data_IF_433441068604
#
_entry.id   IF_433441068604
#
_cell.length_a   1.000
_cell.length_b   1.000
_cell.length_c   1.000
_cell.angle_alpha   90.00
_cell.angle_beta   90.00
_cell.angle_gamma   90.00
#
_symmetry.space_group_name_H-M   'P 1'
#
loop_
_entity.id
_entity.type
_entity.pdbx_description
1 polymer ?
#
# COMPACT_ATOMS: atom_id res chain seq x y z
N UNK A 1 -31.29 30.50 -43.05
CA UNK A 1 -31.55 28.90 -43.19
C UNK A 1 -31.31 28.52 -41.35
N UNK A 2 -32.20 27.51 -41.58
CA UNK A 2 -32.68 27.61 -39.45
C UNK A 2 -31.47 27.59 -38.59
N UNK A 3 -31.90 28.18 -37.19
CA UNK A 3 -31.20 27.69 -35.87
C UNK A 3 -31.19 26.16 -35.89
N UNK A 4 -30.21 25.61 -36.33
CA UNK A 4 -30.34 23.98 -35.54
C UNK A 4 -30.41 23.74 -34.30
N UNK A 5 -30.70 23.02 -33.47
CA UNK A 5 -31.54 22.56 -31.84
C UNK A 5 -29.59 21.89 -31.83
N UNK A 6 -29.59 22.17 -30.49
CA UNK A 6 -27.69 22.04 -29.76
C UNK A 6 -27.67 20.51 -29.70
N UNK A 7 -28.84 19.78 -29.80
CA UNK A 7 -28.69 18.31 -29.95
C UNK A 7 -28.27 17.89 -30.94
N UNK A 8 -28.13 18.32 -32.68
CA UNK A 8 -27.72 18.05 -33.82
C UNK A 8 -26.30 17.74 -33.76
N UNK A 9 -25.84 19.47 -33.32
CA UNK A 9 -24.31 19.19 -33.37
C UNK A 9 -23.59 18.77 -32.32
N UNK A 10 -23.93 18.00 -31.26
CA UNK A 10 -23.54 16.58 -30.56
C UNK A 10 -23.16 15.62 -31.48
N UNK A 11 -24.37 14.84 -32.02
CA UNK A 11 -24.03 13.97 -33.03
C UNK A 11 -22.79 14.34 -34.62
N UNK A 12 -22.86 15.37 -35.18
CA UNK A 12 -21.86 15.55 -35.77
C UNK A 12 -20.27 16.12 -35.21
N UNK A 13 -20.39 15.91 -34.14
CA UNK A 13 -19.26 16.13 -33.49
C UNK A 13 -18.76 14.35 -33.09
N UNK A 14 -19.60 13.35 -32.56
CA UNK A 14 -19.39 12.14 -32.37
C UNK A 14 -18.97 11.61 -33.91
N UNK A 15 -19.87 11.56 -34.78
CA UNK A 15 -19.83 10.77 -36.02
C UNK A 15 -18.30 11.13 -36.72
N UNK A 16 -17.51 12.84 -36.76
CA UNK A 16 -16.27 13.03 -37.10
C UNK A 16 -15.23 12.65 -36.54
N UNK A 17 -15.35 11.63 -35.06
CA UNK A 17 -14.50 11.35 -34.50
C UNK A 17 -13.53 9.79 -35.00
N UNK A 18 -14.11 9.26 -35.77
CA UNK A 18 -14.07 7.69 -36.40
C UNK A 18 -12.77 8.27 -37.85
N UNK A 19 -12.65 9.50 -38.55
CA UNK A 19 -11.55 9.39 -39.12
C UNK A 19 -10.53 10.29 -38.94
N UNK A 20 -9.56 9.74 -38.71
CA UNK A 20 -8.33 10.72 -38.07
C UNK A 20 -7.45 11.68 -38.58
N UNK A 21 -8.08 12.67 -38.94
CA UNK A 21 -7.36 13.89 -39.41
C UNK A 21 -7.93 15.06 -38.51
N UNK A 22 -7.04 15.75 -37.64
CA UNK A 22 -7.20 17.23 -37.37
C UNK A 22 -5.98 17.50 -36.88
N UNK A 23 -5.82 18.64 -37.13
CA UNK A 23 -4.56 19.37 -37.81
C UNK A 23 -4.53 20.42 -35.96
N UNK A 24 -3.49 20.66 -35.60
CA UNK A 24 -3.05 20.81 -33.72
C UNK A 24 -3.60 22.16 -33.80
N UNK A 25 -4.17 22.95 -34.56
CA UNK A 25 -5.04 24.38 -34.07
C UNK A 25 -6.60 23.80 -34.01
N UNK A 26 -7.16 22.94 -34.69
CA UNK A 26 -8.91 22.40 -34.06
C UNK A 26 -8.67 21.61 -32.75
N UNK A 27 -7.74 21.29 -32.49
CA UNK A 27 -7.52 20.31 -31.27
C UNK A 27 -7.84 21.42 -29.70
N UNK A 28 -6.90 22.78 -30.05
CA UNK A 28 -6.95 23.74 -29.21
C UNK A 28 -8.41 24.21 -29.08
N UNK A 29 -9.31 24.31 -30.21
CA UNK A 29 -10.25 25.08 -30.05
C UNK A 29 -11.58 24.36 -29.55
N UNK A 30 -11.23 22.80 -29.60
CA UNK A 30 -12.36 22.04 -28.40
C UNK A 30 -11.92 21.74 -27.31
N UNK A 31 -10.85 22.02 -26.90
CA UNK A 31 -10.83 22.05 -25.62
C UNK A 31 -10.60 23.77 -24.70
N UNK A 32 -10.94 24.51 -25.30
CA UNK A 32 -11.01 25.75 -25.09
C UNK A 32 -12.54 25.94 -24.99
N UNK A 33 -13.34 25.24 -25.89
CA UNK A 33 -15.22 25.13 -25.72
C UNK A 33 -14.84 24.27 -24.47
N UNK A 34 -14.75 22.89 -24.27
CA UNK A 34 -14.87 22.17 -23.18
C UNK A 34 -14.60 22.82 -22.08
N UNK A 35 -13.71 23.67 -21.83
CA UNK A 35 -12.95 24.63 -20.70
C UNK A 35 -14.19 25.40 -20.15
N UNK A 36 -15.26 26.04 -21.24
CA UNK A 36 -15.93 27.09 -21.09
C UNK A 36 -17.16 26.72 -20.72
N UNK A 37 -17.39 25.40 -21.15
CA UNK A 37 -18.69 24.71 -20.42
C UNK A 37 -18.86 24.02 -19.28
N UNK A 38 -17.37 23.42 -18.93
CA UNK A 38 -16.87 23.10 -17.34
C UNK A 38 -16.89 24.36 -16.60
N UNK A 39 -16.84 25.70 -17.08
CA UNK A 39 -16.00 26.69 -16.04
C UNK A 39 -17.84 27.65 -15.90
N UNK A 40 -18.83 27.30 -16.46
CA UNK A 40 -20.20 27.50 -15.75
C UNK A 40 -20.22 27.26 -13.95
N UNK A 41 -19.78 28.19 -13.27
CA UNK A 41 -20.05 28.18 -11.78
C UNK A 41 -21.63 28.23 -11.44
N UNK A 42 -22.28 27.43 -11.08
CA UNK A 42 -23.88 27.38 -10.48
C UNK A 42 -23.76 28.38 -9.37
N UNK A 43 -24.10 29.71 -9.97
CA UNK A 43 -24.46 30.44 -8.95
C UNK A 43 -26.25 30.61 -8.50
N UNK A 44 -26.65 29.85 -7.55
CA UNK A 44 -28.42 30.49 -7.43
C UNK A 44 -29.16 29.28 -7.45
N UNK A 45 -29.48 28.48 -6.64
CA UNK A 45 -30.59 28.19 -6.37
C UNK A 45 -30.87 27.87 -4.45
N UNK A 46 -31.69 28.96 -4.27
CA UNK A 46 -32.42 28.96 -2.60
C UNK A 46 -32.30 27.97 -2.83
N UNK A 47 -32.76 26.88 -1.66
CA UNK A 47 -33.48 25.87 -1.01
C UNK A 47 -34.84 26.05 -0.56
N UNK A 48 -35.67 26.37 -1.43
CA UNK A 48 -37.71 27.13 -0.59
C UNK A 48 -38.07 25.69 -1.20
N UNK A 49 -38.24 24.89 -0.85
CA UNK A 49 -38.88 24.01 -0.84
C UNK A 49 -38.56 22.58 -0.13
N UNK A 50 -39.01 21.82 1.07
CA UNK A 50 -38.47 20.69 1.90
C UNK A 50 -38.70 19.66 1.27
N UNK A 51 -39.03 19.21 0.24
CA UNK A 51 -39.67 17.81 -0.53
C UNK A 51 -39.09 17.30 -1.48
N UNK A 52 -37.88 17.63 -2.35
CA UNK A 52 -37.17 17.79 -3.01
C UNK A 52 -35.59 17.36 -2.87
N UNK A 53 -35.52 18.04 -1.78
CA UNK A 53 -33.71 17.38 -1.30
C UNK A 53 -33.37 16.26 -0.71
N UNK A 54 -34.54 15.36 -0.35
CA UNK A 54 -34.25 14.17 0.00
C UNK A 54 -34.20 13.16 -0.98
N UNK A 55 -34.66 13.56 -2.08
CA UNK A 55 -35.03 12.40 -3.34
C UNK A 55 -33.08 12.86 -4.14
N UNK A 56 -32.41 13.80 -4.05
CA UNK A 56 -31.47 14.19 -4.78
C UNK A 56 -30.18 13.70 -3.61
N UNK A 57 -30.18 13.70 -2.50
CA UNK A 57 -29.42 13.23 -1.45
C UNK A 57 -29.46 11.38 -1.39
N UNK A 58 -30.49 11.25 -1.61
CA UNK A 58 -30.46 9.65 -1.48
C UNK A 58 -29.94 8.85 -3.34
N UNK A 59 -30.26 9.51 -3.81
CA UNK A 59 -29.67 9.75 -5.76
C UNK A 59 -28.09 9.79 -5.69
N UNK A 60 -27.39 10.64 -5.15
CA UNK A 60 -26.44 11.01 -4.15
C UNK A 60 -26.03 10.04 -3.63
N UNK A 61 -26.43 9.82 -2.84
CA UNK A 61 -26.07 7.91 -1.58
C UNK A 61 -25.84 7.11 -2.47
N UNK A 62 -27.02 6.81 -3.33
CA UNK A 62 -27.13 5.94 -4.04
C UNK A 62 -25.73 5.48 -5.25
N UNK A 63 -25.66 6.80 -5.81
CA UNK A 63 -24.44 7.30 -6.47
C UNK A 63 -23.13 6.69 -6.34
N UNK A 64 -22.67 7.12 -5.29
CA UNK A 64 -21.65 7.41 -4.03
C UNK A 64 -21.86 5.49 -3.35
N UNK A 65 -22.52 5.10 -3.40
CA UNK A 65 -22.65 3.37 -2.71
C UNK A 65 -22.37 2.68 -3.89
N UNK A 66 -23.40 2.66 -4.88
CA UNK A 66 -23.07 1.74 -6.24
C UNK A 66 -21.96 2.13 -7.13
N UNK A 67 -21.10 2.95 -6.97
CA UNK A 67 -19.85 3.27 -8.00
C UNK A 67 -18.98 3.91 -6.73
N UNK A 68 -17.95 3.04 -6.38
CA UNK A 68 -16.52 3.21 -5.74
C UNK A 68 -15.66 2.84 -6.42
N UNK A 69 -15.30 4.34 -7.52
CA UNK A 69 -14.15 3.92 -8.23
C UNK A 69 -14.52 5.32 -9.62
N UNK A 70 -14.61 6.49 -9.23
CA UNK A 70 -13.72 7.29 -9.82
C UNK A 70 -12.59 8.22 -9.86
N UNK A 71 -11.77 7.24 -9.93
CA UNK A 71 -10.07 7.93 -10.15
C UNK A 71 -10.44 8.60 -11.25
N UNK A 72 -9.21 9.36 -11.75
CA UNK A 72 -9.47 10.05 -13.25
C UNK A 72 -8.42 9.24 -14.26
N UNK A 73 -9.45 8.85 -15.41
CA UNK A 73 -8.60 8.42 -16.36
C UNK A 73 -7.22 9.09 -16.82
N UNK A 74 -5.97 8.37 -17.02
CA UNK A 74 -5.17 9.04 -18.14
C UNK A 74 -3.80 8.01 -17.61
N UNK A 75 -3.86 6.57 -17.98
CA UNK A 75 -2.78 6.26 -18.99
C UNK A 75 -3.48 4.79 -19.69
N UNK A 76 -3.56 5.04 -21.14
CA UNK A 76 -3.61 3.97 -21.97
C UNK A 76 -3.25 4.54 -23.05
N UNK A 77 -1.22 4.62 -23.52
CA UNK A 77 -0.80 4.70 -24.17
C UNK A 77 0.70 3.73 -24.46
N UNK A 78 0.65 2.73 -25.19
CA UNK A 78 2.08 2.54 -25.40
C UNK A 78 2.97 1.32 -24.66
N UNK A 79 1.87 0.28 -24.51
CA UNK A 79 2.94 -1.02 -24.74
C UNK A 79 3.04 -2.31 -25.81
N UNK A 80 3.72 -1.77 -27.01
CA UNK A 80 3.86 -2.41 -27.76
C UNK A 80 5.21 -2.82 -27.95
N UNK A 81 5.25 -3.99 -28.20
CA UNK A 81 6.31 -5.29 -28.41
C UNK A 81 8.03 -4.84 -27.78
N UNK A 82 8.36 -5.53 -26.72
CA UNK A 82 9.71 -5.44 -26.16
C UNK A 82 9.73 -7.37 -26.16
N UNK A 83 10.59 -8.25 -26.65
CA UNK A 83 10.57 -9.19 -26.42
C UNK A 83 12.08 -9.45 -26.06
N UNK A 84 12.15 -10.75 -24.58
CA UNK A 84 12.96 -11.52 -24.94
C UNK A 84 14.51 -10.96 -23.54
N UNK A 85 14.95 -9.20 -23.63
CA UNK A 85 15.82 -9.27 -23.30
C UNK A 85 15.90 -8.57 -21.33
N UNK A 86 14.77 -8.73 -21.29
CA UNK A 86 14.48 -8.57 -19.76
C UNK A 86 14.48 -9.33 -18.29
N UNK A 87 14.90 -10.86 -18.43
CA UNK A 87 14.94 -11.91 -17.66
C UNK A 87 16.68 -11.45 -17.08
N UNK A 88 17.58 -11.47 -17.65
CA UNK A 88 18.68 -11.42 -16.99
C UNK A 88 19.03 -10.11 -15.93
N UNK A 89 18.20 -9.15 -15.82
CA UNK A 89 18.37 -8.43 -14.78
C UNK A 89 17.72 -8.00 -13.93
N UNK A 90 16.45 -9.13 -13.70
CA UNK A 90 15.65 -9.38 -12.81
C UNK A 90 16.66 -10.84 -11.71
N UNK A 91 17.18 -11.13 -12.49
CA UNK A 91 18.26 -12.67 -12.51
C UNK A 91 19.06 -12.24 -11.76
N UNK A 92 20.05 -10.95 -12.16
CA UNK A 92 21.22 -10.60 -11.58
C UNK A 92 20.85 -9.84 -10.53
N UNK A 93 19.59 -8.91 -9.98
CA UNK A 93 19.19 -8.92 -8.68
C UNK A 93 19.21 -9.74 -7.52
N UNK A 94 18.24 -11.03 -7.98
CA UNK A 94 18.22 -12.10 -6.96
C UNK A 94 19.59 -13.10 -6.79
N UNK A 95 20.03 -12.75 -7.62
CA UNK A 95 21.74 -13.77 -7.69
C UNK A 95 22.11 -12.90 -6.49
N UNK A 96 22.43 -11.12 -6.74
CA UNK A 96 23.09 -10.63 -5.47
C UNK A 96 22.66 -10.47 -4.63
N UNK A 97 20.84 -10.58 -4.42
CA UNK A 97 20.72 -10.82 -2.97
C UNK A 97 20.68 -12.29 -2.40
N UNK A 98 21.03 -13.56 -3.39
CA UNK A 98 21.60 -14.76 -2.59
C UNK A 98 22.94 -14.74 -1.88
N UNK A 99 23.36 -13.82 -2.76
CA UNK A 99 25.47 -13.86 -2.71
C UNK A 99 25.36 -13.07 -0.97
N UNK A 100 24.32 -12.35 -1.27
CA UNK A 100 24.41 -10.81 0.30
C UNK A 100 23.56 -12.39 1.46
N UNK A 101 22.58 -13.10 1.37
CA UNK A 101 21.97 -13.64 2.22
C UNK A 101 23.51 -14.98 2.28
N UNK A 102 24.11 -15.84 1.38
CA UNK A 102 25.52 -16.52 1.78
C UNK A 102 26.20 -15.51 2.16
N UNK A 103 27.04 -14.75 2.25
CA UNK A 103 27.82 -13.61 2.94
C UNK A 103 27.38 -13.60 4.55
N UNK A 104 25.86 -13.37 4.82
CA UNK A 104 25.35 -13.10 6.05
C UNK A 104 25.71 -14.20 6.87
N UNK A 105 25.05 -15.34 6.13
CA UNK A 105 25.28 -16.93 6.26
C UNK A 105 26.96 -17.08 7.33
N UNK A 106 27.56 -16.47 6.05
CA UNK A 106 29.08 -16.50 6.89
C UNK A 106 29.79 -16.18 7.54
N UNK A 107 29.04 -15.07 7.75
CA UNK A 107 29.20 -13.87 8.83
C UNK A 107 28.70 -14.46 10.25
N UNK A 108 27.53 -15.34 10.09
CA UNK A 108 26.67 -15.53 11.27
C UNK A 108 27.71 -17.10 11.93
N UNK A 109 27.93 -17.94 11.03
CA UNK A 109 28.94 -19.16 11.20
C UNK A 109 29.93 -18.56 11.69
N UNK A 110 30.92 -17.35 11.17
CA UNK A 110 32.23 -16.90 11.74
C UNK A 110 31.74 -16.37 13.49
N UNK A 111 30.79 -15.73 13.22
CA UNK A 111 30.22 -15.42 15.14
C UNK A 111 29.96 -16.89 15.87
N UNK A 112 29.06 -17.58 15.21
CA UNK A 112 29.34 -18.68 16.03
C UNK A 112 30.52 -19.28 16.73
N UNK A 113 31.69 -19.46 15.68
CA UNK A 113 33.15 -20.01 15.87
C UNK A 113 33.32 -19.12 17.27
N UNK A 114 33.44 -17.95 16.64
CA UNK A 114 33.91 -16.92 17.92
C UNK A 114 33.24 -17.12 19.36
N UNK A 115 32.18 -17.05 19.38
CA UNK A 115 31.71 -17.59 20.64
C UNK A 115 31.52 -18.98 20.94
N UNK A 116 32.13 -20.15 20.21
CA UNK A 116 32.69 -21.28 20.71
C UNK A 116 33.89 -20.98 21.40
N UNK A 117 34.97 -20.14 20.01
CA UNK A 117 36.04 -20.36 21.40
C UNK A 117 36.31 -19.47 22.50
N UNK A 118 35.28 -18.42 22.66
CA UNK A 118 35.15 -17.54 23.54
C UNK A 118 34.61 -18.56 25.07
N UNK A 119 33.55 -19.63 24.59
CA UNK A 119 33.74 -20.62 25.46
C UNK A 119 34.69 -21.60 25.73
N UNK A 120 35.36 -22.04 25.29
CA UNK A 120 36.61 -22.76 25.53
C UNK A 120 37.80 -22.04 25.91
N UNK A 121 38.01 -20.56 25.55
CA UNK A 121 38.64 -19.31 26.39
C UNK A 121 38.16 -19.97 28.43
N UNK A 122 36.32 -19.29 28.33
CA UNK A 122 35.70 -18.95 29.45
C UNK A 122 35.86 -20.43 30.33
N UNK A 123 36.24 -21.92 29.65
CA UNK A 123 36.48 -23.23 30.40
C UNK A 123 38.19 -23.76 30.63
N UNK A 124 38.98 -22.63 30.17
CA UNK A 124 40.70 -22.76 29.80
C UNK A 124 41.52 -22.25 31.46
N UNK A 125 40.12 -22.48 32.29
CA UNK A 125 40.74 -21.66 33.71
C UNK A 125 40.46 -22.76 35.43
N UNK A 126 40.94 -24.31 34.79
CA UNK A 126 40.85 -25.48 35.42
C UNK A 126 41.79 -26.18 35.48
N UNK A 127 43.26 -25.48 35.51
CA UNK A 127 44.33 -26.26 35.66
C UNK A 127 44.86 -27.72 35.83
N UNK A 128 44.94 -28.46 35.12
CA UNK A 128 46.01 -29.32 35.74
C UNK A 128 45.90 -31.13 36.12
N UNK A 129 46.12 -31.66 34.54
CA UNK A 129 46.21 -33.37 35.20
C UNK A 129 46.35 -34.18 34.05
N UNK A 130 47.44 -34.49 33.10
CA UNK A 130 47.98 -35.24 32.47
C UNK A 130 47.88 -36.72 32.44
N UNK A 131 47.80 -37.73 31.82
CA UNK A 131 47.87 -39.15 31.82
C UNK A 131 49.25 -39.90 32.05
N UNK A 132 49.19 -40.34 33.88
CA UNK A 132 50.30 -41.28 34.00
C UNK A 132 49.97 -42.52 34.18
N UNK A 133 50.20 -43.68 33.05
CA UNK A 133 50.14 -44.92 33.50
C UNK A 133 51.97 -45.60 34.72
N UNK A 134 51.39 -45.95 35.51
CA UNK A 134 52.68 -47.10 35.81
C UNK A 134 52.77 -46.90 37.27
N UNK A 135 52.90 -47.94 37.72
CA UNK A 135 54.10 -48.59 38.94
C UNK A 135 53.47 -48.80 40.61
N UNK A 136 52.95 -50.05 41.42
CA UNK A 136 52.91 -49.93 42.50
C UNK A 136 53.24 -49.46 43.37
N UNK A 137 52.83 -49.60 44.60
CA UNK A 137 53.40 -49.17 46.06
C UNK A 137 52.50 -49.29 47.43
N UNK A 138 52.88 -50.30 48.05
CA UNK A 138 52.32 -50.54 49.22
C UNK A 138 52.13 -48.97 50.33
N UNK A 139 51.09 -49.05 51.21
CA UNK A 139 51.33 -48.75 53.12
C UNK A 139 50.09 -47.44 52.70
N UNK A 140 49.04 -47.81 54.07
CA UNK A 140 49.36 -47.98 55.45
C UNK A 140 49.18 -46.68 56.13
N UNK A 141 48.00 -46.69 56.64
CA UNK A 141 47.87 -45.20 58.00
C UNK A 141 46.96 -44.83 57.07
N UNK A 142 45.71 -44.28 57.81
CA UNK A 142 45.14 -43.98 58.94
C UNK A 142 44.56 -42.84 59.45
N UNK A 143 43.28 -42.93 59.36
CA UNK A 143 41.73 -41.83 59.92
C UNK A 143 41.75 -40.98 59.34
N UNK A 144 40.40 -40.22 59.96
CA UNK A 144 39.25 -40.68 59.99
C UNK A 144 38.29 -40.59 59.27
N UNK A 145 36.97 -41.70 58.94
CA UNK A 145 36.31 -41.24 58.66
C UNK A 145 35.12 -40.17 58.72
N UNK A 146 35.01 -39.48 58.22
CA UNK A 146 33.64 -38.35 58.70
C UNK A 146 32.47 -38.40 57.25
N UNK A 147 31.70 -39.17 57.89
CA UNK A 147 30.43 -38.85 57.27
C UNK A 147 29.69 -37.33 58.05
N UNK A 148 28.95 -36.71 57.12
CA UNK A 148 28.25 -35.35 57.34
C UNK A 148 26.86 -36.11 56.89
N UNK A 149 26.35 -36.49 57.86
CA UNK A 149 24.76 -36.45 58.41
C UNK A 149 24.28 -35.27 57.78
N UNK A 150 24.26 -34.61 56.54
CA UNK A 150 23.71 -33.03 56.61
C UNK A 150 22.33 -33.51 55.67
N UNK A 151 21.28 -33.13 56.70
CA UNK A 151 19.98 -33.29 56.40
C UNK A 151 19.57 -31.87 55.19
N UNK A 152 19.40 -32.78 53.60
CA UNK A 152 19.13 -31.69 52.44
C UNK A 152 17.47 -31.49 52.95
N UNK A 153 17.46 -30.05 53.06
CA UNK A 153 16.25 -28.91 52.85
C UNK A 153 15.71 -29.94 51.88
N UNK A 154 14.54 -30.66 52.02
CA UNK A 154 13.56 -30.62 51.21
C UNK A 154 12.90 -29.27 50.81
N UNK A 155 13.01 -28.94 49.64
CA UNK A 155 12.07 -27.77 48.93
C UNK A 155 12.77 -26.62 48.95
N UNK A 156 13.54 -25.89 48.33
CA UNK A 156 13.58 -24.77 47.51
C UNK A 156 13.44 -24.85 45.77
N UNK A 157 11.89 -25.33 45.58
CA UNK A 157 11.46 -25.03 44.17
C UNK A 157 12.07 -23.95 43.59
N UNK A 158 13.44 -23.17 43.08
CA UNK A 158 14.02 -22.01 42.68
C UNK A 158 13.09 -22.16 40.94
N UNK A 159 11.89 -21.59 41.02
CA UNK A 159 11.11 -21.33 39.86
C UNK A 159 12.06 -20.83 38.44
N UNK A 160 13.06 -21.87 37.85
CA UNK A 160 13.92 -21.60 37.10
C UNK A 160 13.28 -21.32 35.98
N UNK A 161 12.45 -21.58 35.16
CA UNK A 161 11.51 -21.29 34.22
C UNK A 161 10.94 -19.28 34.03
N UNK A 162 11.26 -18.58 35.22
CA UNK A 162 10.82 -17.27 35.67
C UNK A 162 11.93 -16.37 34.88
N UNK A 163 13.34 -17.20 35.08
CA UNK A 163 14.48 -16.44 34.98
C UNK A 163 14.89 -16.11 33.78
N UNK A 164 14.24 -17.09 33.08
CA UNK A 164 14.93 -17.72 32.18
C UNK A 164 13.66 -17.14 30.64
N UNK A 165 12.46 -16.25 31.32
CA UNK A 165 11.55 -16.26 30.34
C UNK A 165 11.65 -14.59 30.85
N UNK A 166 12.55 -14.07 32.20
CA UNK A 166 13.18 -12.66 31.98
C UNK A 166 14.18 -12.30 31.73
N UNK A 167 15.01 -13.20 31.11
CA UNK A 167 16.06 -13.09 30.38
C UNK A 167 15.67 -12.68 28.95
N UNK A 168 14.79 -13.63 28.21
CA UNK A 168 14.38 -13.49 26.94
C UNK A 168 13.64 -12.21 26.53
N UNK A 169 13.08 -11.79 27.63
CA UNK A 169 12.58 -10.43 27.55
C UNK A 169 13.47 -8.73 27.39
N UNK A 170 14.28 -9.52 28.25
CA UNK A 170 15.63 -8.58 28.57
C UNK A 170 16.16 -8.55 27.11
N UNK A 171 16.75 -9.28 26.55
CA UNK A 171 16.97 -9.43 25.48
C UNK A 171 16.57 -9.46 24.23
N UNK A 172 15.07 -9.56 23.88
CA UNK A 172 13.74 -9.29 23.14
C UNK A 172 13.86 -7.69 23.28
N UNK A 173 14.03 -7.21 24.24
CA UNK A 173 13.84 -5.50 24.58
C UNK A 173 15.42 -5.11 24.02
N UNK A 174 16.13 -5.23 24.36
CA UNK A 174 18.03 -5.29 24.25
C UNK A 174 17.58 -5.30 22.09
N UNK A 175 17.38 -6.23 21.97
CA UNK A 175 17.31 -6.10 20.18
C UNK A 175 16.21 -5.23 19.76
N UNK A 176 15.22 -5.18 20.10
CA UNK A 176 14.27 -4.38 19.91
C UNK A 176 14.46 -2.71 20.12
N UNK A 177 15.51 -2.62 21.22
CA UNK A 177 16.22 -0.98 21.28
C UNK A 177 17.60 -1.03 20.22
N UNK A 178 18.23 -2.16 19.90
CA UNK A 178 19.23 -1.71 19.15
C UNK A 178 18.91 -1.83 17.38
N UNK A 179 17.60 -2.34 17.15
CA UNK A 179 16.65 -2.39 15.91
C UNK A 179 16.36 -1.04 15.92
N UNK A 180 15.62 0.09 16.83
CA UNK A 180 15.22 0.94 16.87
C UNK A 180 16.46 2.35 16.54
N UNK A 181 17.32 1.84 17.69
CA UNK A 181 18.69 2.65 17.22
C UNK A 181 19.28 2.95 16.04
N UNK A 182 19.50 1.55 15.56
CA UNK A 182 19.92 1.36 13.65
C UNK A 182 18.68 1.93 12.87
N UNK A 183 17.51 1.65 12.80
CA UNK A 183 16.56 2.33 12.19
C UNK A 183 16.58 3.77 12.50
N UNK A 184 16.91 4.48 13.49
CA UNK A 184 16.80 6.31 13.77
C UNK A 184 17.84 6.51 12.82
N UNK A 185 19.43 5.52 13.57
CA UNK A 185 20.53 6.11 12.55
C UNK A 185 20.06 5.94 10.80
N UNK A 186 20.04 5.43 10.37
CA UNK A 186 19.37 5.26 8.60
C UNK A 186 18.66 6.09 8.55
N UNK A 187 17.52 6.45 8.89
CA UNK A 187 16.70 7.71 8.85
C UNK A 187 17.61 8.66 8.87
N UNK A 188 18.62 9.27 9.76
CA UNK A 188 19.07 10.52 9.74
C UNK A 188 20.10 10.40 8.79
N UNK A 189 20.68 9.49 8.52
CA UNK A 189 21.49 9.08 7.17
C UNK A 189 20.66 9.45 5.62
N UNK A 190 19.63 9.01 5.61
CA UNK A 190 18.56 9.18 4.55
C UNK A 190 18.02 10.46 4.25
N UNK A 191 17.84 11.58 5.22
CA UNK A 191 17.87 12.22 5.40
C UNK A 191 19.03 13.48 5.06
N UNK A 192 20.21 12.93 5.75
CA UNK A 192 20.86 13.85 5.28
C UNK A 192 21.20 13.59 3.61
N UNK A 193 21.39 11.97 2.79
CA UNK A 193 21.02 11.82 1.55
C UNK A 193 20.44 12.49 0.78
N UNK A 194 19.51 13.37 1.13
CA UNK A 194 18.21 13.77 0.62
C UNK A 194 18.65 15.37 0.74
N UNK A 195 19.35 15.91 1.60
CA UNK A 195 19.17 17.39 1.31
C UNK A 195 20.17 17.59 0.54
N UNK A 196 22.18 16.41 0.23
CA UNK A 196 22.61 16.45 -0.21
C UNK A 196 22.19 15.98 -2.04
N UNK A 197 21.23 15.58 -2.62
CA UNK A 197 20.32 15.48 -3.61
C UNK A 197 19.73 17.02 -3.75
N UNK A 198 19.12 17.36 -2.85
CA UNK A 198 18.79 19.03 -3.20
C UNK A 198 19.60 19.19 -3.58
N UNK A 199 20.61 19.76 -2.90
CA UNK A 199 21.91 20.75 -2.99
C UNK A 199 22.46 20.45 -4.16
N UNK A 200 22.51 19.33 -4.58
CA UNK A 200 23.34 18.89 -6.31
C UNK A 200 22.48 19.22 -7.08
N UNK A 201 20.88 19.07 -7.49
CA UNK A 201 19.90 19.67 -8.15
C UNK A 201 19.97 21.21 -8.20
N UNK A 202 19.93 22.02 -6.97
CA UNK A 202 20.04 23.39 -7.16
C UNK A 202 21.32 23.78 -7.63
N UNK A 203 21.94 23.39 -7.69
CA UNK A 203 23.53 23.42 -8.21
C UNK A 203 23.54 23.25 -9.49
N UNK A 204 22.92 21.55 -10.11
CA UNK A 204 22.91 21.86 -11.39
C UNK A 204 22.16 22.70 -12.13
N UNK A 205 20.98 23.28 -11.54
CA UNK A 205 19.77 24.08 -12.09
C UNK A 205 20.70 25.38 -12.05
N UNK A 206 21.61 26.22 -11.36
CA UNK A 206 22.68 27.06 -11.88
C UNK A 206 23.38 27.10 -12.95
N UNK A 207 23.80 26.04 -13.11
CA UNK A 207 24.74 25.81 -14.15
C UNK A 207 24.03 25.95 -15.51
N UNK A 208 22.56 25.40 -15.59
CA UNK A 208 21.62 25.54 -16.73
C UNK A 208 21.08 26.49 -17.31
N UNK A 209 20.64 26.50 -18.93
CA UNK A 209 19.67 27.37 -19.68
C UNK A 209 18.56 27.72 -19.19
N UNK A 210 17.86 28.81 -19.28
CA UNK A 210 16.53 28.73 -18.86
C UNK A 210 15.20 27.61 -19.51
N UNK A 211 15.98 27.22 -20.52
CA UNK A 211 15.08 26.22 -20.99
C UNK A 211 14.83 25.00 -20.94
N UNK A 212 16.67 24.48 -20.36
CA UNK A 212 17.03 23.34 -20.04
C UNK A 212 16.41 23.42 -18.11
N UNK A 213 16.60 24.61 -17.50
CA UNK A 213 15.58 24.22 -16.02
C UNK A 213 14.37 24.29 -16.19
N UNK A 214 13.41 25.19 -17.38
CA UNK A 214 12.28 24.73 -17.59
C UNK A 214 11.64 23.21 -17.46
N UNK A 215 12.69 22.25 -18.54
CA UNK A 215 12.36 21.20 -18.78
C UNK A 215 13.01 20.15 -17.14
N UNK A 216 13.74 20.64 -16.95
CA UNK A 216 14.43 19.67 -15.80
C UNK A 216 13.60 20.30 -13.98
N UNK A 217 12.65 20.93 -14.02
CA UNK A 217 12.18 21.56 -13.23
C UNK A 217 10.65 20.68 -13.18
N UNK A 218 10.17 20.63 -14.95
CA UNK A 218 8.88 20.12 -15.23
C UNK A 218 9.08 18.36 -15.07
N UNK A 219 10.33 17.73 -15.23
CA UNK A 219 10.75 16.25 -15.05
C UNK A 219 10.45 16.45 -13.04
N UNK A 220 11.34 16.80 -12.33
CA UNK A 220 10.98 16.51 -11.51
C UNK A 220 9.43 16.86 -10.31
N UNK A 221 8.64 17.59 -11.25
CA UNK A 221 7.39 17.63 -10.77
C UNK A 221 6.67 16.62 -10.82
N UNK A 222 6.82 15.98 -12.55
CA UNK A 222 6.45 14.38 -12.91
C UNK A 222 6.90 13.35 -11.73
N UNK A 223 8.06 13.58 -11.68
CA UNK A 223 8.45 12.83 -10.79
C UNK A 223 8.31 12.48 -9.32
N UNK A 224 8.18 13.82 -8.67
CA UNK A 224 7.54 14.31 -7.73
C UNK A 224 6.06 13.42 -7.18
N UNK A 225 5.48 13.76 -9.12
CA UNK A 225 3.43 13.22 -8.75
C UNK A 225 4.10 11.40 -8.33
N UNK A 226 4.60 10.58 -9.14
CA UNK A 226 4.86 9.56 -9.54
C UNK A 226 4.81 8.98 -7.46
N UNK A 227 6.13 9.45 -7.08
CA UNK A 227 6.24 9.34 -5.78
C UNK A 227 5.37 9.32 -4.80
N UNK A 228 4.51 10.36 -4.96
CA UNK A 228 3.50 11.36 -4.31
C UNK A 228 2.47 10.00 -4.60
N UNK A 229 1.97 9.50 -5.52
CA UNK A 229 1.38 8.11 -5.53
C UNK A 229 1.56 6.82 -5.14
N UNK A 230 3.02 6.91 -5.30
CA UNK A 230 3.40 5.70 -4.86
C UNK A 230 3.10 5.56 -3.34
N UNK A 231 3.92 6.42 -2.58
CA UNK A 231 4.00 6.82 -1.23
C UNK A 231 2.83 6.78 -0.43
N UNK A 232 1.33 7.62 -1.41
CA UNK A 232 0.09 7.11 -0.97
C UNK A 232 -0.54 5.94 -0.99
N UNK A 233 -0.08 5.67 -2.01
CA UNK A 233 -0.89 3.79 -2.26
C UNK A 233 -0.04 2.78 -1.34
N UNK A 234 1.11 3.27 -0.60
CA UNK A 234 1.67 2.30 0.44
C UNK A 234 1.18 2.63 1.53
N UNK A 235 1.21 3.80 1.92
CA UNK A 235 0.26 4.32 3.33
C UNK A 235 -1.23 3.50 3.43
N UNK A 236 -1.79 3.80 2.30
CA UNK A 236 -3.13 3.06 2.51
C UNK A 236 -2.76 1.12 2.43
N UNK A 237 -1.59 0.77 2.21
CA UNK A 237 -1.84 -0.75 2.06
C UNK A 237 -2.11 -1.08 0.72
N UNK A 238 -2.42 -0.63 0.05
CA UNK A 238 -2.74 -1.05 -1.55
C UNK A 238 -1.22 -1.53 -2.39
N UNK A 239 -1.35 -2.67 -2.18
CA UNK A 239 0.23 -3.18 -2.93
C UNK A 239 0.15 -3.34 -4.90
N UNK A 240 -0.97 -3.62 -5.36
CA UNK A 240 -1.35 -2.95 -6.18
C UNK A 240 -1.40 -2.04 -7.05
N UNK A 241 -2.12 -1.02 -6.12
CA UNK A 241 -1.74 0.35 -6.69
C UNK A 241 -0.62 1.32 -6.67
N UNK A 242 0.41 0.75 -5.71
CA UNK A 242 1.83 0.74 -6.08
C UNK A 242 2.54 0.65 -7.42
N UNK A 243 2.23 -0.78 -7.28
CA UNK A 243 2.72 -1.10 -8.90
C UNK A 243 2.05 -0.32 -10.13
N UNK A 244 0.78 -0.07 -9.85
CA UNK A 244 -0.16 1.06 -10.94
C UNK A 244 -1.40 -0.25 -11.25
N UNK A 245 -0.99 -1.39 -10.93
CA UNK A 245 -2.33 -2.60 -11.68
C UNK A 245 -3.29 -2.51 -10.89
N UNK A 246 -4.26 -2.88 -12.08
CA UNK A 246 -5.53 -2.49 -11.33
C UNK A 246 -6.21 -3.90 -11.48
N UNK A 247 -6.31 -4.65 -10.22
CA UNK A 247 -7.04 -6.40 -9.86
C UNK A 247 -8.36 -6.13 -9.92
N UNK A 248 -8.91 -6.48 -10.91
CA UNK A 248 -10.53 -6.50 -11.16
C UNK A 248 -10.58 -8.10 -11.59
N UNK A 249 -10.52 -9.13 -10.62
CA UNK A 249 -10.79 -10.41 -10.31
C UNK A 249 -12.76 -10.10 -10.72
N UNK A 250 -12.83 -10.42 -11.98
CA UNK A 250 -14.22 -10.51 -12.18
C UNK A 250 -14.19 -12.14 -12.54
N UNK A 251 -14.77 -12.89 -11.65
CA UNK A 251 -15.02 -14.22 -12.57
C UNK A 251 -16.73 -14.25 -12.96
N UNK A 252 -16.65 -15.10 -14.03
CA UNK A 252 -17.68 -15.94 -14.97
C UNK A 252 -17.52 -16.83 -15.67
N UNK A 253 -18.51 -17.22 -14.76
CA UNK A 253 -18.42 -18.43 -14.71
C UNK A 253 -17.04 -19.63 -14.58
N UNK A 254 -16.49 -20.12 -15.37
CA UNK A 254 -15.02 -21.05 -15.12
C UNK A 254 -14.09 -19.54 -15.53
N UNK A 255 -14.12 -18.47 -16.33
CA UNK A 255 -13.31 -17.63 -16.64
C UNK A 255 -12.81 -16.68 -15.42
N UNK A 256 -11.56 -16.67 -15.32
CA UNK A 256 -11.39 -15.25 -14.91
C UNK A 256 -11.03 -14.17 -15.78
N UNK A 257 -11.78 -13.02 -15.80
CA UNK A 257 -11.67 -11.83 -16.23
C UNK A 257 -10.77 -10.99 -15.75
N UNK A 258 -9.71 -9.65 -16.43
CA UNK A 258 -8.66 -8.89 -15.71
C UNK A 258 -7.73 -9.64 -14.85
N UNK A 259 -7.59 -10.81 -14.55
CA UNK A 259 -6.92 -11.70 -13.31
C UNK A 259 -5.30 -10.93 -13.72
N UNK A 260 -4.77 -10.25 -12.87
CA UNK A 260 -3.53 -9.92 -12.60
C UNK A 260 -2.36 -11.45 -12.78
N UNK A 261 -1.23 -11.70 -13.79
CA UNK A 261 -0.98 -12.52 -13.26
C UNK A 261 0.37 -12.69 -12.90
N UNK A 262 1.39 -13.07 -12.20
CA UNK A 262 2.89 -12.89 -11.79
C UNK A 262 3.58 -11.89 -12.78
N UNK A 263 3.63 -12.63 -14.16
CA UNK A 263 4.50 -11.84 -15.22
C UNK A 263 3.89 -10.60 -15.62
N UNK A 264 2.73 -10.02 -15.28
CA UNK A 264 2.11 -8.78 -15.09
C UNK A 264 3.00 -7.87 -13.87
N UNK A 265 2.79 -8.39 -12.46
CA UNK A 265 3.36 -7.50 -12.01
C UNK A 265 4.85 -7.62 -12.02
N UNK A 266 5.83 -8.49 -12.44
CA UNK A 266 7.44 -8.46 -12.63
C UNK A 266 7.05 -7.08 -13.70
N UNK A 267 6.66 -7.32 -14.86
CA UNK A 267 6.39 -6.20 -15.80
C UNK A 267 6.19 -5.04 -15.66
N UNK A 268 5.38 -4.60 -14.25
CA UNK A 268 5.22 -3.56 -13.59
C UNK A 268 5.95 -2.74 -12.87
N UNK A 269 6.87 -3.75 -11.83
CA UNK A 269 7.94 -3.40 -11.28
C UNK A 269 9.25 -3.38 -12.11
N UNK A 270 9.27 -4.02 -13.31
CA UNK A 270 10.71 -3.63 -13.92
C UNK A 270 10.74 -2.08 -14.73
N UNK A 271 9.58 -1.53 -14.98
CA UNK A 271 9.27 -0.36 -15.50
C UNK A 271 8.67 0.88 -14.24
N UNK A 272 8.63 0.27 -13.20
CA UNK A 272 8.33 1.37 -12.13
C UNK A 272 9.65 1.73 -11.51
N UNK A 273 10.40 0.53 -11.45
CA UNK A 273 12.11 0.17 -10.66
C UNK A 273 12.93 1.35 -11.38
N UNK A 274 12.94 1.15 -12.55
CA UNK A 274 13.26 1.99 -13.77
C UNK A 274 13.21 3.63 -13.90
N UNK A 275 11.98 4.10 -13.16
CA UNK A 275 10.97 5.11 -13.04
C UNK A 275 11.28 6.21 -11.98
N UNK A 276 11.45 5.11 -10.78
CA UNK A 276 11.79 5.71 -9.46
C UNK A 276 12.85 5.28 -8.58
N UNK A 277 13.80 4.95 -9.55
CA UNK A 277 15.31 4.98 -9.26
C UNK A 277 16.28 6.03 -8.48
N UNK A 278 16.69 6.10 -7.52
CA UNK A 278 17.36 7.06 -6.71
C UNK A 278 18.66 7.99 -7.58
N UNK A 279 18.99 7.12 -8.55
CA UNK A 279 19.87 7.86 -9.27
C UNK A 279 19.35 8.48 -10.46
N UNK A 280 18.07 8.19 -11.24
CA UNK A 280 17.50 8.54 -12.07
C UNK A 280 16.79 10.18 -11.67
N UNK A 281 15.75 9.55 -10.70
CA UNK A 281 14.56 10.34 -9.95
C UNK A 281 15.49 11.46 -9.56
N UNK A 282 14.75 12.63 -9.65
CA UNK A 282 14.98 13.75 -8.76
C UNK A 282 14.72 14.37 -7.93
N UNK A 283 13.67 13.44 -7.28
CA UNK A 283 13.57 13.75 -6.25
C UNK A 283 13.77 13.39 -4.81
N UNK A 284 13.77 13.92 -3.76
CA UNK A 284 14.80 13.36 -2.34
C UNK A 284 14.08 11.91 -1.95
N UNK A 285 12.62 12.02 -1.91
CA UNK A 285 11.63 10.81 -1.31
C UNK A 285 11.60 9.44 -2.67
N UNK A 286 12.48 9.53 -3.63
CA UNK A 286 12.46 8.69 -4.30
C UNK A 286 13.13 7.14 -3.73
N UNK A 287 13.92 7.13 -2.71
CA UNK A 287 14.40 5.91 -2.20
C UNK A 287 13.34 5.19 -1.58
N UNK A 288 12.51 6.19 -0.55
CA UNK A 288 11.09 5.53 0.05
C UNK A 288 10.05 5.01 -0.68
N UNK A 289 10.02 5.33 -2.17
CA UNK A 289 9.16 5.22 -3.18
C UNK A 289 9.65 3.76 -3.73
N UNK A 290 11.03 3.37 -3.52
CA UNK A 290 11.89 2.62 -4.27
C UNK A 290 11.34 1.01 -3.20
N UNK A 291 11.94 1.29 -1.90
CA UNK A 291 11.23 -0.01 -1.19
C UNK A 291 10.43 -0.11 -0.48
N UNK A 292 8.53 0.96 -0.90
CA UNK A 292 7.53 0.76 -1.22
C UNK A 292 7.21 -0.07 -2.46
N UNK A 293 8.01 0.19 -3.58
CA UNK A 293 7.59 -0.70 -4.49
C UNK A 293 8.38 -1.88 -4.93
N UNK A 294 9.37 -1.96 -3.98
CA UNK A 294 10.04 -3.63 -3.66
C UNK A 294 8.96 -4.19 -2.53
N UNK A 295 8.99 -3.94 -1.98
CA UNK A 295 7.95 -4.14 -0.45
C UNK A 295 6.47 -5.03 -1.25
N UNK A 296 6.41 -4.14 -2.02
CA UNK A 296 4.91 -4.41 -2.97
C UNK A 296 5.16 -5.32 -3.78
N UNK A 297 6.41 -5.99 -5.16
CA UNK A 297 7.13 -6.67 -5.48
C UNK A 297 7.12 -8.12 -4.86
N UNK A 298 7.69 -7.93 -3.65
CA UNK A 298 8.28 -9.26 -3.20
C UNK A 298 6.80 -9.84 -2.13
N UNK A 299 5.55 -8.96 -1.75
CA UNK A 299 4.69 -9.77 -1.46
C UNK A 299 3.48 -9.74 -2.76
N UNK A 300 3.34 -9.30 -3.80
CA UNK A 300 2.81 -10.03 -4.65
C UNK A 300 3.60 -10.77 -5.94
N UNK A 301 4.99 -11.07 -6.16
CA UNK A 301 5.65 -11.73 -6.26
C UNK A 301 5.70 -13.56 -5.68
N UNK A 302 5.16 -13.69 -4.47
CA UNK A 302 5.10 -15.09 -3.68
C UNK A 302 3.39 -15.12 -4.01
N UNK A 303 3.77 -16.15 -4.32
CA UNK A 303 1.78 -16.84 -4.88
C UNK A 303 1.23 -16.85 -3.55
N UNK A 304 1.74 -17.31 -2.44
CA UNK A 304 1.11 -17.70 -0.92
C UNK A 304 0.97 -16.54 -0.34
N UNK A 305 1.94 -15.52 -0.27
CA UNK A 305 1.92 -14.47 0.11
C UNK A 305 0.49 -13.17 -0.56
N UNK A 306 0.51 -13.48 -1.60
CA UNK A 306 -0.26 -12.42 -2.79
C UNK A 306 -1.95 -12.95 -2.27
N UNK A 307 -1.77 -14.70 -2.18
CA UNK A 307 -3.32 -15.11 -1.82
C UNK A 307 -3.57 -14.60 -0.27
N UNK A 308 -3.09 -14.80 0.26
CA UNK A 308 -3.38 -14.18 1.89
C UNK A 308 -3.62 -12.66 2.02
N UNK A 309 -3.15 -11.75 0.94
CA UNK A 309 -3.23 -10.39 1.04
C UNK A 309 -4.76 -10.45 0.46
N UNK A 310 -4.89 -10.89 -0.79
CA UNK A 310 -5.78 -10.85 -1.26
C UNK A 310 -7.30 -11.34 -0.37
N UNK A 311 -7.44 -12.28 0.27
CA UNK A 311 -7.88 -12.94 1.17
C UNK A 311 -8.41 -11.45 2.64
N UNK A 312 -7.41 -11.01 2.91
CA UNK A 312 -7.32 -9.84 3.88
C UNK A 312 -7.92 -8.84 3.05
N UNK A 313 -7.37 -8.24 2.48
CA UNK A 313 -8.91 -7.55 1.36
C UNK A 313 -9.91 -7.49 1.00
N UNK A 314 -10.26 -8.65 0.86
CA UNK A 314 -11.36 -8.91 0.05
C UNK A 314 -12.27 -9.07 1.97
N UNK A 315 -11.86 -9.36 2.89
CA UNK A 315 -12.51 -9.52 4.09
C UNK A 315 -12.49 -8.40 4.33
N UNK A 316 -11.39 -7.26 4.40
CA UNK A 316 -11.76 -5.72 4.82
C UNK A 316 -12.97 -5.09 4.13
N UNK A 317 -12.95 -5.37 2.27
CA UNK A 317 -13.77 -4.69 1.69
C UNK A 317 -15.00 -5.10 1.87
N UNK A 318 -15.40 -6.21 2.38
CA UNK A 318 -16.51 -6.99 2.54
C UNK A 318 -16.98 -6.50 4.22
N UNK A 319 -16.16 -5.75 5.24
CA UNK A 319 -16.76 -5.16 6.20
C UNK A 319 -16.91 -4.16 5.84
N UNK A 320 -16.82 -3.26 5.49
CA UNK A 320 -16.82 -1.80 4.95
C UNK A 320 -18.02 -1.96 4.11
N UNK A 321 -18.23 -2.53 3.37
CA UNK A 321 -19.40 -2.39 2.45
C UNK A 321 -20.96 -3.34 3.47
N UNK A 322 -20.80 -4.30 4.40
CA UNK A 322 -21.63 -4.32 5.52
C UNK A 322 -22.12 -3.14 6.42
N UNK A 323 -21.13 -2.36 6.64
CA UNK A 323 -21.06 -1.36 7.62
C UNK A 323 -21.55 -0.23 6.53
N UNK A 324 -21.28 0.21 5.38
CA UNK A 324 -22.01 1.15 4.30
C UNK A 324 -23.49 0.47 4.38
N UNK A 325 -23.68 -0.88 3.97
CA UNK A 325 -25.25 -0.86 4.26
C UNK A 325 -25.87 -0.80 5.41
N UNK A 326 -25.45 -0.88 6.60
CA UNK A 326 -25.74 -0.68 7.44
C UNK A 326 -26.44 0.64 7.75
N UNK A 327 -25.38 1.61 7.44
CA UNK A 327 -25.62 2.87 7.62
C UNK A 327 -26.74 3.40 6.07
N UNK A 328 -26.58 2.79 5.31
CA UNK A 328 -27.72 3.38 4.13
C UNK A 328 -29.74 2.52 4.75
N UNK A 329 -29.31 1.19 4.95
CA UNK A 329 -30.56 0.87 5.75
C UNK A 329 -31.30 1.14 6.53
N UNK A 330 -30.28 1.91 8.07
CA UNK A 330 -30.72 2.55 9.26
C UNK A 330 -31.45 3.77 8.58
N UNK A 331 -30.72 5.14 7.54
CA UNK A 331 -31.13 5.88 6.90
C UNK A 331 -32.12 5.87 6.33
N UNK A 332 -32.62 4.71 5.54
CA UNK A 332 -33.71 4.74 4.69
C UNK A 332 -34.65 4.11 5.76
N UNK A 333 -34.31 4.04 6.25
CA UNK A 333 -35.97 3.00 7.91
C UNK A 333 -35.95 4.65 8.39
N UNK A 334 -35.66 5.12 8.91
CA UNK A 334 -35.49 7.00 9.24
C UNK A 334 -36.25 7.61 8.20
N UNK A 335 -35.87 7.32 7.07
CA UNK A 335 -36.30 8.60 5.94
C UNK A 335 -37.97 7.80 5.73
N UNK A 336 -38.26 6.10 5.73
CA UNK A 336 -39.62 5.66 5.61
C UNK A 336 -40.31 6.36 6.46
N UNK A 337 -40.32 5.69 7.68
CA UNK A 337 -40.63 6.73 9.21
C UNK A 337 -41.03 7.68 8.88
N UNK A 338 -40.04 8.66 8.89
CA UNK A 338 -40.84 10.17 8.59
C UNK A 338 -41.93 10.42 7.28
N UNK A 339 -41.42 9.72 6.47
CA UNK A 339 -42.57 9.96 5.15
C UNK A 339 -44.02 9.14 5.29
N UNK A 340 -43.74 7.92 6.11
CA UNK A 340 -45.01 7.60 6.31
C UNK A 340 -45.94 7.94 7.44
N UNK A 341 -45.26 8.51 8.55
CA UNK A 341 -45.56 9.62 9.78
C UNK A 341 -46.40 11.19 9.11
N UNK A 342 -45.51 11.81 7.90
CA UNK A 342 -46.52 12.83 6.84
C UNK A 342 -47.21 12.56 5.77
N UNK A 343 -47.21 11.11 5.47
CA UNK A 343 -48.36 10.72 4.75
C UNK A 343 -49.55 10.66 5.73
N UNK A 344 -49.13 9.80 6.63
CA UNK A 344 -50.59 9.42 7.97
C UNK A 344 -51.38 11.26 8.00
N UNK A 345 -50.64 12.30 8.15
CA UNK A 345 -50.80 13.45 8.68
C UNK A 345 -51.94 14.12 7.38
N UNK A 346 -51.24 13.63 6.29
CA UNK A 346 -52.02 14.24 4.99
C UNK A 346 -52.94 13.96 4.48
N UNK A 347 -52.92 12.22 4.65
CA UNK A 347 -54.42 11.28 4.64
C UNK A 347 -55.60 11.93 5.68
N UNK A 348 -54.84 12.18 7.49
CA UNK A 348 -55.92 12.79 8.34
C UNK A 348 -56.55 14.31 7.72
N UNK A 349 -55.68 15.13 7.12
CA UNK A 349 -56.19 16.26 6.59
C UNK A 349 -56.95 16.54 5.52
N UNK A 350 -56.52 15.47 4.57
CA UNK A 350 -57.22 15.68 3.23
C UNK A 350 -58.74 15.42 2.92
N UNK A 351 -58.83 14.17 4.27
CA UNK A 351 -60.41 13.82 4.48
C UNK A 351 -60.82 12.71 3.27
N UNK A 352 -61.70 12.58 2.88
CA UNK A 352 -62.73 11.47 1.98
C UNK A 352 -62.76 12.16 1.03
N UNK A 353 -62.10 13.24 0.46
CA UNK A 353 -61.72 13.92 -1.04
C UNK A 353 -60.19 13.74 -1.31
N UNK A 354 -59.62 12.91 -0.30
CA UNK A 354 -58.10 12.63 -1.00
C UNK A 354 -57.97 11.85 -2.61
N UNK A 355 -58.97 10.74 -2.78
CA UNK A 355 -58.67 10.36 -4.01
C UNK A 355 -59.37 10.76 -5.23
N UNK A 356 -60.34 11.66 -5.33
CA UNK A 356 -60.49 12.31 -6.46
C UNK A 356 -59.46 13.76 -6.92
N UNK A 357 -58.63 14.47 -5.87
CA UNK A 357 -57.68 15.11 -6.27
C UNK A 357 -56.18 14.06 -6.56
N UNK A 358 -55.82 13.30 -5.71
CA UNK A 358 -54.77 12.29 -6.24
C UNK A 358 -55.19 11.56 -8.10
N UNK A 359 -56.29 11.45 -8.26
CA UNK A 359 -56.49 10.87 -9.14
C UNK A 359 -56.60 12.09 -10.62
N UNK A 360 -57.39 13.08 -10.41
CA UNK A 360 -57.13 14.33 -10.80
C UNK A 360 -55.50 14.74 -11.06
N UNK A 361 -54.90 14.83 -10.32
CA UNK A 361 -53.44 15.35 -10.00
C UNK A 361 -52.77 14.64 -11.16
N UNK A 362 -53.08 12.99 -11.27
CA UNK A 362 -52.08 11.78 -11.74
C UNK A 362 -52.50 11.84 -13.42
N UNK A 363 -53.61 12.30 -13.68
CA UNK A 363 -54.52 12.79 -14.97
C UNK A 363 -53.97 13.83 -15.95
N UNK A 364 -53.41 14.94 -14.89
CA UNK A 364 -52.61 16.36 -15.55
C UNK A 364 -51.45 16.31 -15.58
N UNK A 365 -50.56 15.32 -14.90
CA UNK A 365 -49.45 14.77 -14.98
C UNK A 365 -48.96 14.22 -16.64
#
# INVERSE_FOLDING_TARGET
RRPMASSELSLACDTMTRTGSRSIRQRRLCRRRRKIAAGRRWVGLSPSSPMLGNAFLVALLVFVVVCPSREPHLWASATEDIADDDDDFLAEILAEEARVEEEHARLEAEAREFEAMKAREFSGDKGGGGPGMGGGGMGGGGGPRMRPQGNMPKGANVKFDSVEDELRKKEEAAKAKNIAEEEARAAKEAEKRREERERKFQADLAKMDAEQKKKAQKQKKRDAAIVRRILKASGAERHYAVLGLRNWDIKVGPLHLFHVNARDVKRAYRNLARTVHPDKNRDGRAEEAFHAVENSAALLGDDEKRKEYDRKRKAAARRRRKEAARVVSDSVEVGWKGASSVWIVVKRVLGPFKTPILVLGSVII
#
